data_IF_410297889946
#
_entry.id   IF_410297889946
#
_cell.length_a   1.000
_cell.length_b   1.000
_cell.length_c   1.000
_cell.angle_alpha   90.00
_cell.angle_beta   90.00
_cell.angle_gamma   90.00
#
_symmetry.space_group_name_H-M   'P 1'
#
loop_
_entity.id
_entity.type
_entity.pdbx_description
1 polymer ?
#
# COMPACT_ATOMS: atom_id res chain seq x y z
N UNK A 1 5.73 -9.80 -12.57
CA UNK A 1 4.76 -10.04 -13.40
C UNK A 1 3.57 -10.07 -12.58
N UNK A 2 2.47 -8.98 -13.36
CA UNK A 2 1.00 -9.66 -12.25
C UNK A 2 0.71 -11.06 -13.06
N UNK A 3 0.49 -11.94 -11.58
CA UNK A 3 0.26 -13.20 -11.56
C UNK A 3 -1.30 -13.68 -11.70
N UNK A 4 -2.56 -12.87 -11.41
CA UNK A 4 -3.79 -12.82 -11.48
C UNK A 4 -4.82 -13.50 -12.53
N UNK A 5 -5.56 -13.80 -12.60
CA UNK A 5 -5.84 -14.39 -12.85
C UNK A 5 -6.76 -13.28 -14.16
N UNK A 6 -7.51 -12.23 -13.37
CA UNK A 6 -8.61 -11.39 -13.92
C UNK A 6 -7.96 -10.13 -14.11
N UNK A 7 -8.31 -9.27 -14.97
CA UNK A 7 -8.34 -7.88 -14.58
C UNK A 7 -8.58 -6.81 -13.24
N UNK A 8 -8.00 -6.63 -12.50
CA UNK A 8 -8.66 -5.60 -11.50
C UNK A 8 -8.14 -4.33 -11.30
N UNK A 9 -8.90 -3.26 -11.13
CA UNK A 9 -8.29 -1.64 -10.96
C UNK A 9 -8.27 -1.82 -9.55
N UNK A 10 -6.64 -0.83 -9.13
CA UNK A 10 -5.92 -0.28 -7.94
C UNK A 10 -6.80 0.60 -7.80
N UNK A 11 -7.94 1.43 -6.93
CA UNK A 11 -7.53 2.46 -6.37
C UNK A 11 -7.17 3.37 -5.57
N UNK A 12 -6.77 2.42 -4.41
CA UNK A 12 -6.18 3.01 -3.22
C UNK A 12 -4.79 2.06 -3.00
N UNK A 13 -3.98 2.74 -1.66
CA UNK A 13 -3.12 2.33 -1.13
C UNK A 13 -2.85 3.06 0.37
N UNK A 14 -2.00 2.15 1.14
CA UNK A 14 -1.59 2.81 2.42
C UNK A 14 -1.42 1.47 3.13
N UNK A 15 -1.01 2.30 5.04
CA UNK A 15 -0.41 1.29 5.75
C UNK A 15 -1.51 1.27 6.73
N UNK A 16 -2.30 0.10 7.37
CA UNK A 16 -2.71 -0.61 8.25
C UNK A 16 -2.03 -0.28 9.45
N UNK A 17 -2.76 0.41 10.83
CA UNK A 17 -1.92 0.49 11.86
C UNK A 17 -2.80 -0.87 13.17
N UNK A 18 -2.07 -0.98 13.81
CA UNK A 18 -2.56 -2.30 14.58
C UNK A 18 -3.97 -1.71 15.35
N UNK A 19 -4.05 -0.10 15.56
CA UNK A 19 -5.34 0.17 16.30
C UNK A 19 -6.61 -0.18 15.14
N UNK A 20 -6.49 -0.37 14.28
CA UNK A 20 -7.47 -0.18 12.82
C UNK A 20 -7.57 1.04 12.17
N UNK A 21 -6.44 1.98 12.32
CA UNK A 21 -6.06 3.00 11.42
C UNK A 21 -5.71 3.41 10.42
N UNK A 22 -6.24 3.63 8.97
CA UNK A 22 -5.24 3.91 7.79
C UNK A 22 -4.82 4.90 7.67
N UNK A 23 -3.47 4.52 7.43
CA UNK A 23 -2.54 5.96 6.90
C UNK A 23 -2.70 5.59 5.06
N UNK A 24 -3.52 6.54 4.76
CA UNK A 24 -3.56 6.78 2.95
C UNK A 24 -2.67 7.77 2.22
N UNK A 25 -2.21 7.37 1.09
CA UNK A 25 -1.08 8.22 0.56
C UNK A 25 -1.58 9.21 -0.30
N UNK A 26 -2.01 9.91 0.29
CA UNK A 26 -2.88 11.37 -1.11
C UNK A 26 -1.65 11.97 -1.83
N UNK A 27 -0.58 12.14 -1.75
CA UNK A 27 0.42 12.57 -2.72
C UNK A 27 1.67 11.89 -2.76
N UNK A 28 1.54 10.80 -3.74
CA UNK A 28 2.76 9.90 -3.85
C UNK A 28 3.74 10.93 -4.97
N UNK A 29 4.71 10.43 -4.83
CA UNK A 29 5.79 10.38 -6.07
C UNK A 29 5.56 10.82 -7.17
N UNK A 30 5.98 11.59 -8.25
CA UNK A 30 5.99 11.12 -9.48
C UNK A 30 5.63 10.16 -10.44
N UNK A 31 7.05 9.67 -9.35
CA UNK A 31 7.21 8.21 -9.96
C UNK A 31 6.72 7.28 -9.80
N UNK A 32 5.81 6.86 -8.75
CA UNK A 32 4.43 6.31 -8.34
C UNK A 32 3.63 5.95 -9.66
N UNK A 33 2.74 4.74 -9.62
CA UNK A 33 1.97 4.43 -10.80
C UNK A 33 0.69 5.22 -10.20
N UNK A 34 0.43 6.09 -10.83
CA UNK A 34 -1.17 6.76 -11.28
C UNK A 34 -2.58 6.19 -11.26
N UNK A 35 -2.93 6.66 -9.27
CA UNK A 35 -4.34 5.93 -10.04
C UNK A 35 -5.60 6.63 -10.10
N UNK A 36 -6.95 5.87 -10.97
CA UNK A 36 -6.91 4.35 -10.44
C UNK A 36 -6.00 3.77 -12.03
N UNK A 37 -5.07 2.57 -11.32
CA UNK A 37 -4.75 1.75 -12.81
C UNK A 37 -4.78 0.47 -12.56
N UNK A 38 -5.27 -0.21 -13.85
CA UNK A 38 -5.88 -1.41 -14.46
C UNK A 38 -4.61 -2.32 -14.30
N UNK A 39 -4.67 -3.08 -13.12
CA UNK A 39 -3.65 -4.37 -13.23
C UNK A 39 -4.50 -5.60 -14.35
N UNK A 40 -3.53 -6.15 -15.35
CA UNK A 40 -3.35 -6.63 -16.54
C UNK A 40 -2.99 -8.14 -16.10
N UNK A 41 -3.26 -9.11 -16.17
CA UNK A 41 -2.92 -10.66 -16.09
C UNK A 41 -1.33 -10.40 -17.11
N UNK A 42 -0.20 -10.62 -16.80
CA UNK A 42 1.47 -11.05 -17.35
C UNK A 42 1.72 -9.12 -17.30
N UNK A 43 1.16 -8.41 -16.77
CA UNK A 43 1.92 -6.90 -17.26
C UNK A 43 2.63 -6.90 -15.93
N UNK A 44 3.84 -5.48 -16.05
CA UNK A 44 4.29 -5.11 -15.11
C UNK A 44 3.38 -4.85 -13.90
N UNK A 45 4.53 -5.34 -12.72
CA UNK A 45 3.26 -4.69 -11.11
C UNK A 45 3.04 -3.23 -10.91
N UNK A 46 2.38 -2.99 -10.85
CA UNK A 46 1.79 -1.68 -10.35
C UNK A 46 3.36 -0.79 -9.08
N UNK A 47 3.76 -0.12 -9.18
CA UNK A 47 5.10 0.55 -8.08
C UNK A 47 4.07 1.87 -7.08
N UNK A 48 3.78 1.25 -6.33
CA UNK A 48 2.98 1.94 -5.06
C UNK A 48 4.40 2.28 -4.23
N UNK A 49 3.84 3.68 -3.71
CA UNK A 49 5.00 4.31 -2.86
C UNK A 49 4.77 5.15 -1.45
N UNK A 50 5.65 4.95 -1.12
CA UNK A 50 5.13 5.80 0.91
C UNK A 50 6.54 6.04 1.27
N UNK A 51 6.55 7.43 1.41
CA UNK A 51 7.56 7.89 2.10
C UNK A 51 8.03 7.52 3.56
N UNK A 52 9.18 7.02 3.62
CA UNK A 52 9.75 6.10 4.66
C UNK A 52 9.65 7.43 5.93
N UNK A 53 9.96 8.61 5.73
CA UNK A 53 9.65 9.59 7.04
C UNK A 53 8.37 9.42 7.25
N UNK A 54 6.85 9.17 6.95
CA UNK A 54 6.11 9.52 7.51
C UNK A 54 5.78 8.13 8.51
N UNK A 55 6.18 6.84 8.13
CA UNK A 55 6.36 5.58 8.95
C UNK A 55 6.94 5.95 10.05
N UNK A 56 8.38 6.55 9.76
CA UNK A 56 9.13 7.09 10.96
C UNK A 56 8.59 7.30 12.33
N UNK A 57 7.92 8.73 11.59
CA UNK A 57 7.15 9.76 12.75
C UNK A 57 6.33 9.16 13.10
N UNK A 58 5.48 7.88 12.51
CA UNK A 58 4.15 7.53 13.54
C UNK A 58 5.01 6.17 14.20
N UNK A 59 6.17 5.53 13.65
CA UNK A 59 6.81 4.57 14.89
C UNK A 59 7.07 5.27 16.02
N UNK A 60 7.35 6.91 15.77
CA UNK A 60 8.10 7.51 17.48
C UNK A 60 7.04 8.07 18.18
N UNK A 61 6.03 8.94 17.29
CA UNK A 61 5.01 9.58 17.64
C UNK A 61 3.63 8.62 18.62
N UNK A 62 3.74 7.49 17.80
CA UNK A 62 2.71 6.80 18.25
C UNK A 62 3.11 5.38 18.81
N UNK A 63 4.39 5.04 18.83
CA UNK A 63 5.23 4.23 19.67
C UNK A 63 4.77 2.95 19.08
N UNK A 64 4.22 2.64 17.91
CA UNK A 64 4.12 1.80 17.00
C UNK A 64 5.12 0.88 15.91
N UNK A 65 5.25 -0.45 15.97
CA UNK A 65 6.76 -0.86 15.66
C UNK A 65 6.38 -1.15 14.02
N UNK A 66 6.94 -1.59 13.44
CA UNK A 66 6.98 -1.05 12.05
C UNK A 66 6.51 -2.81 11.45
N UNK A 67 6.95 -3.23 12.58
CA UNK A 67 6.15 -5.07 12.41
C UNK A 67 5.06 -5.08 12.65
N UNK A 68 3.70 -3.98 12.87
CA UNK A 68 3.15 -3.75 13.18
C UNK A 68 2.09 -3.38 12.12
N UNK A 69 2.84 -2.55 11.14
CA UNK A 69 2.21 -1.66 10.16
C UNK A 69 2.32 -2.69 8.62
N UNK A 70 1.04 -2.57 8.46
CA UNK A 70 0.38 -3.74 7.56
C UNK A 70 0.35 -2.85 6.08
N UNK A 71 1.09 -3.12 4.70
CA UNK A 71 0.68 -2.53 3.52
C UNK A 71 -0.58 -3.23 2.87
N UNK A 72 -1.19 -2.28 2.81
CA UNK A 72 -2.32 -2.95 1.74
C UNK A 72 -2.54 -1.85 0.22
N UNK A 73 -3.44 -2.44 -0.38
CA UNK A 73 -4.36 -2.23 -1.69
C UNK A 73 -5.85 -1.83 -1.44
N UNK A 74 -6.05 -1.16 -1.97
CA UNK A 74 -7.93 -1.15 -2.38
C UNK A 74 -7.91 -1.49 -3.56
N UNK A 75 -9.03 -2.52 -3.91
CA UNK A 75 -9.20 -2.49 -5.35
C UNK A 75 -11.21 -1.74 -5.75
N UNK A 76 -10.89 -1.83 -6.98
CA UNK A 76 -12.17 -1.53 -7.85
C UNK A 76 -13.36 -2.02 -7.42
N UNK A 77 -13.22 -3.41 -6.72
CA UNK A 77 -14.75 -4.00 -6.20
C UNK A 77 -14.90 -4.17 -4.74
N UNK A 78 -14.02 -3.40 -3.93
CA UNK A 78 -14.43 -2.97 -2.65
C UNK A 78 -13.37 -3.98 -1.96
N UNK A 79 -12.38 -4.95 -2.14
CA UNK A 79 -11.55 -5.69 -1.44
C UNK A 79 -10.19 -4.86 -1.27
N UNK A 80 -9.92 -5.06 -0.17
CA UNK A 80 -8.75 -4.33 0.70
C UNK A 80 -7.80 -5.92 0.28
N UNK A 81 -6.36 -5.58 -0.05
CA UNK A 81 -5.34 -6.63 -0.20
C UNK A 81 -4.47 -6.28 0.36
N UNK A 82 -3.79 -6.64 1.57
CA UNK A 82 -2.66 -7.08 2.65
C UNK A 82 -1.22 -7.47 1.58
N UNK A 83 -0.42 -6.80 2.32
CA UNK A 83 0.83 -7.52 2.08
C UNK A 83 1.40 -8.61 2.96
N UNK A 84 1.80 -9.56 2.47
CA UNK A 84 2.54 -10.97 3.13
C UNK A 84 3.45 -10.81 4.28
N UNK A 85 4.02 -9.15 3.98
CA UNK A 85 5.44 -8.78 5.23
C UNK A 85 5.13 -7.57 5.30
N UNK A 86 4.82 -6.98 6.99
CA UNK A 86 5.27 -5.96 7.28
C UNK A 86 6.23 -4.56 6.83
N UNK A 87 6.06 -3.43 7.27
CA UNK A 87 6.84 -2.41 6.66
C UNK A 87 8.55 -2.63 6.80
N UNK A 88 9.29 -2.87 6.52
CA UNK A 88 10.61 -3.34 6.04
C UNK A 88 11.71 -2.34 6.26
N UNK A 89 11.58 -2.12 7.76
CA UNK A 89 12.03 -0.52 8.22
C UNK A 89 12.66 -0.71 9.43
N UNK A 90 12.85 -1.75 10.11
CA UNK A 90 13.39 -2.53 11.69
C UNK A 90 14.81 -2.31 10.84
#
# INVERSE_FOLDING_TARGET
>A
MNTGEQAITITGWGIELPDGRGVFVTRPPNWATRLPHELRPGAAPARLLIPADDLRRINQDDNIAFDDMRPYIDLADGTNVYADRPVPLA
#
